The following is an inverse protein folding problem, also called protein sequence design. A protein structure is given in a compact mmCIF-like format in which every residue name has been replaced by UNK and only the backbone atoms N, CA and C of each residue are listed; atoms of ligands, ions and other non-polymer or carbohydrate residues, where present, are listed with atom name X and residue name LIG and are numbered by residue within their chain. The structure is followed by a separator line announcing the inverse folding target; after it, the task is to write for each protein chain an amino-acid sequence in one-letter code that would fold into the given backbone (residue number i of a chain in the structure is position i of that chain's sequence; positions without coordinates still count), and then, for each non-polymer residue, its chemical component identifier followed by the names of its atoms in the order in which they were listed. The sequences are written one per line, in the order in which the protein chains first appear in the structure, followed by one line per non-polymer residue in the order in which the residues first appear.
data_IF_891456176017
#
_entry.id   IF_891456176017
#
_cell.length_a   1.000
_cell.length_b   1.000
_cell.length_c   1.000
_cell.angle_alpha   90.00
_cell.angle_beta   90.00
_cell.angle_gamma   90.00
#
_symmetry.space_group_name_H-M   'P 1'
#
loop_
_entity.id
_entity.type
_entity.pdbx_description
1 polymer ?
#
# COMPACT_ATOMS: atom_id res chain seq x y z
N UNK A 1 -0.06 -9.80 32.59
CA UNK A 1 -0.74 -10.25 31.83
C UNK A 1 -0.31 -9.72 30.69
N UNK A 2 0.73 -10.09 29.93
CA UNK A 2 0.92 -9.02 28.49
C UNK A 2 -0.51 -8.38 27.58
N UNK A 3 -0.67 -7.30 27.53
CA UNK A 3 -2.11 -6.96 26.94
C UNK A 3 -1.54 -7.05 25.33
N UNK A 4 -2.23 -8.04 24.64
CA UNK A 4 -2.11 -7.90 23.09
C UNK A 4 -2.55 -6.59 22.61
N UNK A 5 -2.17 -5.57 22.44
CA UNK A 5 -2.26 -4.25 21.89
C UNK A 5 -1.83 -4.69 20.45
N UNK A 6 -3.52 -5.47 20.11
CA UNK A 6 -3.54 -5.45 18.59
C UNK A 6 -4.27 -4.19 18.43
N UNK A 7 -3.26 -2.86 18.05
CA UNK A 7 -3.67 -1.73 17.80
C UNK A 7 -4.63 -1.28 17.00
N UNK A 8 -5.93 -1.32 16.30
CA UNK A 8 -6.32 -0.91 14.89
C UNK A 8 -5.95 0.12 14.18
N UNK A 9 -5.43 -0.64 13.53
CA UNK A 9 -3.94 -0.05 12.80
C UNK A 9 -4.93 -0.04 11.12
N UNK A 10 -5.19 0.49 10.36
CA UNK A 10 -5.62 1.02 9.27
C UNK A 10 -4.68 1.22 7.81
N UNK A 11 -4.64 0.30 6.83
CA UNK A 11 -3.83 0.91 5.86
C UNK A 11 -4.61 1.23 4.74
N UNK A 12 -4.47 2.13 4.15
CA UNK A 12 -4.92 2.47 2.75
C UNK A 12 -3.91 2.43 1.59
N UNK A 13 -4.34 1.95 0.82
CA UNK A 13 -2.96 1.27 -0.46
C UNK A 13 -3.82 2.36 -1.66
N UNK A 14 -2.89 3.38 -2.53
CA UNK A 14 -2.79 3.98 -3.62
C UNK A 14 -1.96 3.21 -4.11
N UNK A 15 -2.25 2.54 -5.50
CA UNK A 15 -1.08 1.89 -6.13
C UNK A 15 -0.79 3.05 -7.17
N UNK A 16 -1.57 3.93 -7.71
CA UNK A 16 -0.78 5.34 -8.73
C UNK A 16 -0.86 4.53 -9.68
N UNK A 17 -1.55 3.33 -10.62
CA UNK A 17 -2.30 3.26 -11.63
C UNK A 17 -4.01 3.58 -11.72
N UNK A 18 -4.58 4.39 -11.27
CA UNK A 18 -6.01 4.65 -11.10
C UNK A 18 -6.70 3.59 -10.69
N UNK A 19 -6.33 2.57 -10.11
CA UNK A 19 -6.95 1.10 -9.61
C UNK A 19 -7.69 2.26 -8.20
N UNK A 20 -8.70 1.41 -7.52
CA UNK A 20 -9.49 1.95 -6.13
C UNK A 20 -8.57 2.04 -5.44
N UNK A 21 -8.57 2.52 -4.11
CA UNK A 21 -7.46 2.69 -2.68
C UNK A 21 -8.18 1.68 -2.09
N UNK A 22 -6.96 0.37 -1.50
CA UNK A 22 -6.89 -0.66 -1.25
C UNK A 22 -7.08 -0.61 0.44
N UNK A 23 -8.00 -0.75 1.19
CA UNK A 23 -8.10 -0.79 2.64
C UNK A 23 -8.10 -1.92 3.49
N UNK A 24 -6.90 -1.81 3.96
CA UNK A 24 -6.32 -3.66 4.62
C UNK A 24 -5.99 -2.97 6.48
N UNK A 25 -5.87 -4.38 7.37
CA UNK A 25 -5.64 -4.43 8.92
C UNK A 25 -4.30 -4.84 8.49
N UNK A 26 -3.76 -6.16 7.60
CA UNK A 26 -2.76 -5.81 7.23
C UNK A 26 -1.57 -5.15 6.37
N UNK A 27 -0.38 -4.56 7.44
CA UNK A 27 0.53 -4.08 6.76
C UNK A 27 1.13 -4.76 5.04
N UNK A 28 0.32 -5.92 4.13
CA UNK A 28 0.91 -6.43 3.56
C UNK A 28 -0.37 -6.76 2.46
N UNK A 29 -0.48 -6.12 1.31
CA UNK A 29 -1.02 -6.27 0.25
C UNK A 29 -0.27 -6.65 -1.09
N UNK A 30 -1.26 -7.24 -2.06
CA UNK A 30 -0.93 -7.23 -3.29
C UNK A 30 -1.50 -6.47 -4.53
N UNK A 31 -0.65 -6.07 -5.32
CA UNK A 31 -1.74 -5.62 -6.68
C UNK A 31 -0.60 -6.17 -7.83
N UNK A 32 -1.17 -6.09 -8.76
CA UNK A 32 -1.08 -6.31 -10.34
C UNK A 32 -1.13 -5.27 -11.51
N UNK A 33 0.28 -5.16 -11.57
CA UNK A 33 -0.29 -4.13 -13.12
C UNK A 33 0.13 -4.51 -14.07
N UNK A 34 -1.05 -3.71 -15.40
CA UNK A 34 -1.63 -4.53 -16.20
C UNK A 34 -0.67 -4.12 -17.32
N UNK A 35 -0.22 -2.60 -17.30
CA UNK A 35 1.12 -1.84 -17.89
C UNK A 35 2.06 -1.54 -17.72
N UNK A 36 2.94 -1.54 -18.33
CA UNK A 36 4.29 -0.81 -18.50
C UNK A 36 4.07 0.74 -17.79
N UNK A 37 5.21 0.84 -17.15
CA UNK A 37 4.96 2.87 -16.61
C UNK A 37 5.88 2.42 -14.78
N UNK A 38 5.69 3.87 -14.94
CA UNK A 38 6.26 4.28 -12.95
C UNK A 38 5.23 4.64 -12.50
N UNK A 39 4.55 4.13 -11.25
CA UNK A 39 4.35 3.92 -10.41
C UNK A 39 4.41 4.50 -9.11
N UNK A 40 3.43 5.38 -8.63
CA UNK A 40 4.13 6.27 -7.41
C UNK A 40 3.07 5.60 -6.35
N UNK A 41 3.29 4.25 -5.69
CA UNK A 41 2.51 3.91 -4.87
C UNK A 41 2.58 4.52 -3.65
N UNK A 42 1.51 4.88 -2.87
CA UNK A 42 1.52 5.60 -1.65
C UNK A 42 0.50 4.57 -0.64
N UNK A 43 1.22 4.93 0.80
CA UNK A 43 0.51 4.11 1.60
C UNK A 43 0.10 5.25 2.79
N UNK A 44 -1.05 5.42 2.97
CA UNK A 44 -1.75 5.74 4.46
C UNK A 44 -2.38 5.11 5.17
N UNK A 45 -1.38 5.44 6.55
CA UNK A 45 -1.27 4.74 7.74
C UNK A 45 -2.58 5.29 8.54
N UNK A 46 -3.26 4.83 9.89
CA UNK A 46 -4.01 5.32 10.60
C UNK A 46 -4.15 4.75 11.88
N UNK A 47 -4.06 5.13 12.96
CA UNK A 47 -3.96 4.59 14.48
C UNK A 47 -5.17 4.54 14.54
N UNK A 48 -5.50 3.81 16.40
CA UNK A 48 -6.67 4.05 16.36
C UNK A 48 -7.19 5.32 17.39
N UNK A 49 -6.19 6.00 17.42
CA UNK A 49 -6.20 7.76 17.53
C UNK A 49 -6.77 8.47 16.92
N UNK A 50 -6.93 8.03 15.13
CA UNK A 50 -7.02 8.88 14.40
C UNK A 50 -6.07 9.38 13.81
N UNK A 51 -4.77 9.32 14.24
CA UNK A 51 -3.18 9.95 13.87
C UNK A 51 -3.14 9.30 12.75
N UNK A 52 -2.35 10.02 11.53
CA UNK A 52 -2.30 9.45 9.97
C UNK A 52 -1.05 9.75 10.05
N UNK A 53 -0.23 9.07 9.05
CA UNK A 53 0.96 9.33 8.22
C UNK A 53 0.83 8.20 7.33
N UNK A 54 1.93 9.07 5.96
CA UNK A 54 1.95 8.68 4.62
C UNK A 54 3.67 8.15 4.24
N UNK A 55 3.22 7.02 3.46
CA UNK A 55 4.57 7.08 2.69
C UNK A 55 4.76 6.67 1.77
N UNK A 56 5.07 7.05 0.30
CA UNK A 56 5.07 6.75 -0.79
C UNK A 56 6.27 6.34 -1.47
N UNK A 57 6.43 5.46 -2.57
CA UNK A 57 7.72 5.02 -3.55
C UNK A 57 7.82 4.93 -4.42
N UNK A 58 8.00 4.88 -5.17
CA UNK A 58 8.23 4.70 -6.88
C UNK A 58 8.67 2.75 -7.09
N UNK A 59 7.43 2.60 -8.05
CA UNK A 59 7.63 0.91 -8.72
C UNK A 59 7.58 1.48 -10.09
N UNK A 60 8.96 0.75 -10.54
CA UNK A 60 8.62 0.84 -12.29
C UNK A 60 8.85 -0.54 -12.72
N UNK A 61 7.38 -0.87 -13.90
CA UNK A 61 7.07 -1.55 -14.16
C UNK A 61 7.47 -1.93 -15.69
N UNK A 62 8.33 -2.75 -15.82
CA UNK A 62 9.37 -3.24 -17.08
C UNK A 62 8.73 -4.49 -17.92
N UNK A 63 8.53 -4.14 -19.45
CA UNK A 63 8.63 -5.31 -19.84
C UNK A 63 9.52 -6.63 -19.76
N UNK A 64 8.97 -7.94 -19.93
CA UNK A 64 9.79 -9.25 -19.79
C UNK A 64 10.81 -9.29 -20.74
N UNK A 65 12.14 -9.09 -20.10
CA UNK A 65 13.33 -9.39 -21.40
C UNK A 65 12.89 -10.97 -22.13
N UNK A 66 12.48 -10.99 -23.27
CA UNK A 66 13.03 -12.36 -24.32
C UNK A 66 14.60 -12.59 -24.45
N UNK A 67 14.95 -13.38 -24.43
CA UNK A 67 16.19 -13.61 -25.23
C UNK A 67 16.04 -14.83 -26.27
#
# INVERSE_FOLDING_TARGET
MPRNLRTNIKYAWDFGDGTPIVEETDPTTFHIYSEIGNYTVTLNITDSEGRWDTISKTVTVVPRRFY
#
